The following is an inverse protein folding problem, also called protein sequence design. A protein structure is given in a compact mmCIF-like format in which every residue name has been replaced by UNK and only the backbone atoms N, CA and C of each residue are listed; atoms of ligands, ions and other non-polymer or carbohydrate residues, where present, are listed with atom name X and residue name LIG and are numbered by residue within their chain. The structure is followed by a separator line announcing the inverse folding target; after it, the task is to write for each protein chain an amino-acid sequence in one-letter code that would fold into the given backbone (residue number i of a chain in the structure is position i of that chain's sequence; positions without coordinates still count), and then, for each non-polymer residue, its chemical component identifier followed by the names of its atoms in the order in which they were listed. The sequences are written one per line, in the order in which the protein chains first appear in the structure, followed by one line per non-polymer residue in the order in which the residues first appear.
data_IF_791538612278
#
_entry.id   IF_791538612278
#
_cell.length_a   1.000
_cell.length_b   1.000
_cell.length_c   1.000
_cell.angle_alpha   90.00
_cell.angle_beta   90.00
_cell.angle_gamma   90.00
#
_symmetry.space_group_name_H-M   'P 1'
#
loop_
_entity.id
_entity.type
_entity.pdbx_description
1 polymer ?
#
# COMPACT_ATOMS: atom_id res chain seq x y z
N UNK A 1 -7.69 -5.82 7.25
CA UNK A 1 -7.17 -5.01 7.78
C UNK A 1 -6.56 -4.11 6.81
N UNK A 2 -6.67 -2.91 6.84
CA UNK A 2 -6.44 -1.89 5.24
C UNK A 2 -5.76 -0.56 6.26
N UNK A 3 -4.33 -1.53 6.61
CA UNK A 3 -3.61 -0.54 7.42
C UNK A 3 -2.99 0.61 6.85
N UNK A 4 -3.12 0.89 4.75
CA UNK A 4 -2.34 1.90 4.05
C UNK A 4 -3.50 2.88 4.02
N UNK A 5 -4.91 2.60 4.33
CA UNK A 5 -6.06 3.34 3.55
C UNK A 5 -6.16 4.35 4.78
N UNK A 6 -5.56 4.37 5.81
CA UNK A 6 -5.80 5.59 6.88
C UNK A 6 -5.03 6.74 6.53
N UNK A 7 -5.26 7.61 6.42
CA UNK A 7 -5.02 9.37 5.82
C UNK A 7 -4.66 9.15 4.02
N UNK A 8 -5.57 8.07 3.69
CA UNK A 8 -5.70 8.39 1.64
C UNK A 8 -7.16 8.49 1.39
N UNK A 9 -8.16 7.75 2.36
CA UNK A 9 -9.34 7.55 2.80
C UNK A 9 -10.22 7.95 3.38
N UNK A 10 -11.09 8.26 4.07
CA UNK A 10 -12.09 8.11 5.09
C UNK A 10 -12.24 7.30 5.75
N UNK A 11 -12.22 6.77 6.92
CA UNK A 11 -12.10 5.73 7.63
C UNK A 11 -13.19 5.80 8.70
N UNK A 12 -14.55 5.05 7.89
CA UNK A 12 -15.86 4.91 8.84
C UNK A 12 -15.72 3.69 9.39
N UNK A 13 -15.21 3.17 10.52
CA UNK A 13 -15.06 1.79 11.18
C UNK A 13 -16.76 1.59 11.43
N UNK A 14 -17.33 3.31 11.82
CA UNK A 14 -18.67 2.19 12.22
C UNK A 14 -19.77 1.91 11.28
N UNK A 15 -19.62 2.35 10.03
CA UNK A 15 -20.68 2.18 8.91
C UNK A 15 -19.89 1.27 7.48
N UNK A 16 -18.95 0.45 7.85
CA UNK A 16 -18.36 -0.11 7.47
C UNK A 16 -18.84 -1.85 8.10
N UNK A 17 -19.61 -2.04 8.75
CA UNK A 17 -19.72 -3.62 9.76
C UNK A 17 -19.17 -4.69 9.64
N UNK A 18 -18.01 -4.09 10.03
CA UNK A 18 -16.68 -4.48 10.29
C UNK A 18 -16.57 -4.65 12.05
N UNK A 19 -16.31 -6.21 12.47
CA UNK A 19 -15.90 -6.12 13.99
C UNK A 19 -14.60 -5.18 14.59
N UNK A 20 -13.11 -5.87 13.88
CA UNK A 20 -12.36 -4.84 14.15
C UNK A 20 -11.86 -4.45 12.99
N UNK A 21 -10.50 -3.45 13.33
CA UNK A 21 -9.60 -2.77 12.63
C UNK A 21 -8.71 -2.34 13.06
N UNK A 22 -7.22 -2.88 12.14
CA UNK A 22 -6.10 -2.71 12.95
C UNK A 22 -5.31 -1.53 11.98
N UNK A 23 -4.86 -0.56 12.40
CA UNK A 23 -4.34 0.72 12.06
C UNK A 23 -2.73 0.34 12.59
N UNK A 24 -2.25 1.09 11.25
CA UNK A 24 -0.55 0.60 11.79
C UNK A 24 0.21 1.89 11.24
N UNK A 25 0.90 3.09 12.49
CA UNK A 25 1.45 4.26 12.52
C UNK A 25 2.15 4.67 11.47
N UNK A 26 3.16 3.91 11.14
CA UNK A 26 3.88 4.26 9.95
C UNK A 26 3.88 3.83 8.75
N UNK A 27 2.31 3.71 8.43
CA UNK A 27 1.70 3.75 6.97
C UNK A 27 0.86 4.71 7.32
N UNK A 28 0.86 6.18 8.06
CA UNK A 28 0.44 7.40 7.80
C UNK A 28 1.29 8.62 8.73
N UNK A 29 2.80 7.69 8.54
CA UNK A 29 4.01 9.10 9.06
C UNK A 29 4.14 9.04 10.49
N UNK A 30 3.41 8.27 11.22
CA UNK A 30 4.36 7.60 12.65
C UNK A 30 5.42 6.99 12.86
N UNK A 31 6.36 7.49 13.42
CA UNK A 31 7.32 6.51 14.00
C UNK A 31 7.36 4.76 14.22
N UNK A 32 7.76 3.73 13.38
CA UNK A 32 7.61 2.32 13.55
C UNK A 32 7.53 1.86 15.54
N UNK A 33 6.89 0.65 15.17
CA UNK A 33 6.09 0.12 16.70
C UNK A 33 5.21 0.62 16.74
N UNK A 34 4.13 1.74 16.12
CA UNK A 34 3.39 2.34 17.01
C UNK A 34 1.99 1.68 15.67
N UNK A 35 0.79 1.16 16.78
CA UNK A 35 -0.17 0.87 15.69
C UNK A 35 -1.79 0.89 16.99
N UNK A 36 -2.69 0.77 16.30
CA UNK A 36 -4.14 0.20 17.12
C UNK A 36 -4.66 -0.29 16.38
N UNK A 37 -5.99 -1.22 17.58
CA UNK A 37 -6.81 -2.23 17.36
C UNK A 37 -7.95 -1.19 18.08
N UNK A 38 -9.22 -1.04 16.43
CA UNK A 38 -10.82 -0.80 17.34
C UNK A 38 -11.27 -1.78 16.95
N UNK A 39 -12.17 -2.15 18.16
CA UNK A 39 -13.04 -3.27 18.12
C UNK A 39 -14.02 -2.59 18.49
N UNK A 40 -15.10 -3.49 18.10
CA UNK A 40 -16.86 -3.24 18.45
C UNK A 40 -16.99 -4.19 19.66
N UNK A 41 -17.85 -3.05 20.69
CA UNK A 41 -17.51 -3.61 22.44
C UNK A 41 -18.59 -4.60 22.26
N UNK A 42 -18.49 -6.11 21.37
CA UNK A 42 -19.19 -7.13 21.78
C UNK A 42 -17.99 -7.90 20.41
N UNK A 43 -17.45 -7.66 20.35
CA UNK A 43 -16.40 -8.47 19.70
C UNK A 43 -15.57 -9.44 20.70
N UNK A 44 -15.59 -10.57 20.67
CA UNK A 44 -14.71 -11.47 21.49
C UNK A 44 -13.53 -11.46 21.37
N UNK A 45 -12.30 -11.03 22.05
CA UNK A 45 -11.07 -10.51 21.48
C UNK A 45 -10.85 -11.08 23.14
N UNK A 46 -9.52 -12.42 22.53
CA UNK A 46 -8.53 -13.33 23.41
C UNK A 46 -6.93 -12.31 23.69
N UNK A 47 -6.80 -11.81 24.79
CA UNK A 47 -5.28 -10.96 25.08
C UNK A 47 -3.90 -12.44 24.04
N UNK A 48 -3.61 -11.58 23.17
CA UNK A 48 -2.47 -12.36 23.20
C UNK A 48 -0.88 -12.46 23.99
N UNK A 49 -0.99 -11.21 24.53
CA UNK A 49 -0.21 -10.80 25.77
C UNK A 49 -0.70 -11.34 27.28
N UNK A 50 -0.39 -12.54 27.86
CA UNK A 50 -0.93 -12.45 29.34
C UNK A 50 -0.16 -10.95 29.93
N UNK A 51 -0.58 -10.91 31.09
CA UNK A 51 0.57 -10.24 32.30
C UNK A 51 -0.81 -9.29 33.14
N UNK A 52 0.01 -8.04 33.38
CA UNK A 52 -1.21 -6.91 33.68
C UNK A 52 -2.50 -6.36 33.29
N UNK A 53 -3.40 -5.48 33.57
CA UNK A 53 -4.28 -5.47 33.23
C UNK A 53 -4.95 -3.93 32.50
N UNK A 54 -3.27 -3.85 31.52
CA UNK A 54 -3.67 -2.67 31.02
C UNK A 54 -4.50 -3.12 29.50
N UNK A 55 -4.72 -1.83 28.92
CA UNK A 55 -5.99 -1.59 28.16
C UNK A 55 -6.80 -2.48 28.12
N UNK A 56 -7.93 -2.81 29.17
CA UNK A 56 -8.75 -3.41 29.79
C UNK A 56 -8.14 -4.75 29.97
N UNK A 57 -7.22 -5.57 29.94
CA UNK A 57 -7.28 -6.70 30.12
C UNK A 57 -6.76 -7.31 28.53
N UNK A 58 -6.87 -6.03 27.25
CA UNK A 58 -6.81 -6.74 26.53
C UNK A 58 -5.08 -6.92 25.76
N UNK A 59 -4.29 -6.22 26.22
CA UNK A 59 -3.05 -5.59 25.79
C UNK A 59 -1.88 -5.28 27.06
N UNK A 60 -1.35 -6.35 27.50
CA UNK A 60 -0.26 -6.39 28.84
C UNK A 60 0.72 -5.50 28.41
N UNK A 61 1.19 -4.76 29.94
CA UNK A 61 2.42 -4.08 29.52
C UNK A 61 2.24 -2.76 29.54
N UNK A 62 3.25 -1.75 30.75
CA UNK A 62 2.85 -0.15 30.81
C UNK A 62 2.61 0.67 29.29
N UNK A 63 1.53 1.12 29.28
CA UNK A 63 1.36 2.01 28.03
C UNK A 63 2.13 2.97 27.52
N UNK A 64 2.64 2.89 26.48
CA UNK A 64 3.43 4.19 25.68
C UNK A 64 2.62 5.23 25.23
N UNK A 65 2.73 5.83 26.62
CA UNK A 65 2.11 7.37 26.22
C UNK A 65 2.41 7.96 24.99
N UNK A 66 3.57 8.24 25.28
CA UNK A 66 4.53 9.32 24.01
C UNK A 66 4.39 8.57 22.43
N UNK A 67 3.91 7.26 22.48
CA UNK A 67 3.76 6.57 21.53
C UNK A 67 2.38 6.98 20.58
N UNK A 68 1.42 6.70 21.52
CA UNK A 68 -0.34 6.96 21.29
C UNK A 68 -0.03 8.72 21.02
N UNK A 69 0.25 9.29 21.77
CA UNK A 69 -0.12 10.94 21.20
C UNK A 69 0.74 11.24 19.66
N UNK A 70 1.71 10.34 19.59
CA UNK A 70 2.47 10.39 18.26
C UNK A 70 1.58 9.76 17.06
N UNK A 71 0.83 8.43 17.62
CA UNK A 71 0.01 7.90 16.67
C UNK A 71 -1.38 9.11 16.78
N UNK A 72 -1.67 9.79 17.67
CA UNK A 72 -2.80 10.64 17.32
C UNK A 72 -2.16 12.11 16.10
N UNK A 73 -1.54 12.57 17.03
CA UNK A 73 -1.05 13.51 15.64
C UNK A 73 -0.55 13.37 14.50
N UNK A 74 -0.21 11.95 13.76
CA UNK A 74 0.03 11.19 12.79
C UNK A 74 -1.30 11.19 12.21
N UNK A 75 -2.06 10.62 12.83
CA UNK A 75 -3.25 10.68 12.34
C UNK A 75 -3.96 11.90 11.77
N UNK A 76 -4.07 12.75 12.24
CA UNK A 76 -4.55 13.91 12.38
C UNK A 76 -3.81 14.53 11.24
N UNK A 77 -2.58 15.06 10.98
CA UNK A 77 -1.64 15.46 10.09
C UNK A 77 -1.96 14.75 9.07
N UNK A 78 -2.13 13.16 8.94
CA UNK A 78 -2.58 12.56 7.63
C UNK A 78 -4.29 13.14 7.06
N UNK A 79 -5.16 13.17 7.92
CA UNK A 79 -6.37 13.44 7.45
C UNK A 79 -6.08 14.75 7.10
N UNK A 80 -6.05 15.59 7.66
CA UNK A 80 -5.44 16.90 6.95
C UNK A 80 -5.28 17.13 5.68
N UNK A 81 -3.83 16.22 5.67
CA UNK A 81 -3.23 16.02 3.98
C UNK A 81 -4.39 15.15 3.36
N UNK A 82 -4.83 14.36 3.65
CA UNK A 82 -6.29 13.65 2.45
C UNK A 82 -6.64 14.85 2.54
N UNK A 83 -7.63 15.56 3.05
CA UNK A 83 -8.49 16.29 3.02
C UNK A 83 -8.27 17.58 1.54
N UNK A 84 -6.69 18.28 2.06
CA UNK A 84 -6.08 18.94 1.22
C UNK A 84 -6.13 18.32 -0.29
N UNK A 85 -5.33 17.28 -0.49
CA UNK A 85 -4.69 16.91 -1.61
C UNK A 85 -5.11 15.54 -2.26
N UNK A 86 -6.54 15.49 -2.06
CA UNK A 86 -7.02 13.90 -2.59
C UNK A 86 -7.37 14.17 -3.48
N UNK A 87 -8.13 15.43 -4.54
CA UNK A 87 -8.17 15.66 -6.26
C UNK A 87 -6.81 15.45 -6.66
N UNK A 88 -5.65 15.91 -6.16
CA UNK A 88 -4.32 16.00 -6.83
C UNK A 88 -3.50 14.75 -7.05
N UNK A 89 -3.79 13.42 -5.89
CA UNK A 89 -3.30 12.67 -5.44
C UNK A 89 -3.90 11.57 -6.72
N UNK A 90 -5.28 11.65 -6.69
CA UNK A 90 -5.94 11.07 -7.77
C UNK A 90 -5.67 11.21 -8.94
N UNK A 91 -5.48 12.82 -9.36
CA UNK A 91 -5.02 13.32 -10.47
C UNK A 91 -3.74 12.53 -11.35
N UNK A 92 -2.50 12.32 -10.40
CA UNK A 92 -1.06 11.96 -10.23
C UNK A 92 -0.88 10.48 -10.45
N UNK A 93 -2.29 10.33 -10.01
CA UNK A 93 -2.45 8.17 -10.19
C UNK A 93 -2.81 8.11 -11.42
N UNK A 94 -3.70 8.88 -12.03
CA UNK A 94 -4.51 8.13 -13.53
C UNK A 94 -3.27 8.92 -14.36
N UNK A 95 -2.82 9.74 -14.48
CA UNK A 95 -1.49 10.30 -15.04
C UNK A 95 -0.45 9.23 -15.31
N UNK A 96 -0.37 9.15 -13.61
CA UNK A 96 0.76 7.66 -14.16
C UNK A 96 0.12 6.55 -14.39
N UNK A 97 -1.10 6.01 -14.17
CA UNK A 97 -1.67 4.79 -15.16
C UNK A 97 -1.52 5.11 -16.65
N UNK A 98 -1.65 6.49 -16.81
CA UNK A 98 -2.08 6.67 -18.34
C UNK A 98 -0.50 6.50 -19.28
N UNK A 99 0.62 6.96 -18.61
CA UNK A 99 1.97 7.00 -18.78
C UNK A 99 2.63 5.72 -18.73
N UNK A 100 1.97 4.79 -17.59
CA UNK A 100 2.43 3.26 -18.05
C UNK A 100 2.21 2.68 -18.96
N UNK A 101 0.46 2.86 -19.02
CA UNK A 101 0.15 2.03 -20.40
C UNK A 101 0.62 2.43 -21.57
N UNK A 102 1.15 3.75 -21.70
CA UNK A 102 1.36 4.14 -23.17
C UNK A 102 2.70 3.75 -23.46
N UNK A 103 3.73 3.72 -22.50
CA UNK A 103 4.69 3.01 -22.70
C UNK A 103 5.29 1.52 -23.02
N UNK A 104 4.52 0.71 -21.75
CA UNK A 104 4.26 -0.42 -21.55
C UNK A 104 2.84 -1.14 -22.08
N UNK A 105 2.48 -0.69 -23.30
CA UNK A 105 1.16 -1.50 -23.33
C UNK A 105 0.60 -2.75 -23.33
N UNK A 106 1.22 -3.85 -22.74
CA UNK A 106 0.95 -5.03 -22.42
C UNK A 106 1.24 -5.10 -20.79
N UNK A 107 1.05 -3.97 -19.89
CA UNK A 107 1.27 -3.93 -18.97
C UNK A 107 -0.64 -3.82 -18.52
N UNK A 108 -0.95 -4.83 -17.52
CA UNK A 108 -2.32 -4.66 -17.32
C UNK A 108 -2.29 -4.18 -15.92
N UNK A 109 -3.37 -3.01 -15.59
CA UNK A 109 -4.07 -2.53 -14.09
C UNK A 109 -4.76 -3.28 -13.37
N UNK A 110 -4.00 -3.83 -12.18
CA UNK A 110 -4.59 -4.73 -11.53
C UNK A 110 -5.73 -4.23 -10.73
N UNK A 111 -7.40 -4.79 -10.14
CA UNK A 111 -7.95 -4.24 -9.55
C UNK A 111 -9.58 -3.24 -10.47
N UNK A 112 -10.20 -2.71 -9.80
CA UNK A 112 -11.17 -1.45 -10.53
C UNK A 112 -10.34 -0.20 -10.56
N UNK A 113 -10.31 0.44 -11.58
CA UNK A 113 -9.66 1.20 -12.26
C UNK A 113 -10.16 2.81 -11.64
N UNK A 114 -11.25 3.05 -10.88
CA UNK A 114 -11.70 3.58 -10.79
C UNK A 114 -12.00 3.53 -8.72
N UNK A 115 -12.28 2.85 -8.16
CA UNK A 115 -12.60 2.39 -6.95
C UNK A 115 -11.28 1.96 -6.62
N UNK A 116 -10.38 2.54 -6.26
CA UNK A 116 -9.14 2.39 -5.02
C UNK A 116 -8.33 3.40 -4.34
N UNK A 117 -7.52 3.22 -3.78
CA UNK A 117 -6.67 4.29 -3.56
C UNK A 117 -5.96 5.15 -4.07
N UNK A 118 -6.36 6.48 -3.94
CA UNK A 118 -6.05 7.69 -4.40
C UNK A 118 -4.36 7.53 -5.00
N UNK A 119 -3.70 7.16 -4.12
CA UNK A 119 -2.22 7.00 -4.32
C UNK A 119 -1.44 5.44 -4.77
N UNK A 120 -2.60 4.67 -5.93
CA UNK A 120 -2.17 3.57 -5.49
C UNK A 120 -2.11 3.25 -6.93
N UNK A 121 -1.16 2.41 -7.81
CA UNK A 121 -1.50 1.82 -8.67
C UNK A 121 -0.57 0.47 -9.21
N UNK A 122 -1.32 -0.54 -8.96
CA UNK A 122 -0.57 -1.82 -9.24
C UNK A 122 -0.70 -2.62 -10.82
N UNK A 123 -0.08 -3.04 -11.47
CA UNK A 123 0.34 -3.67 -12.78
C UNK A 123 0.49 -5.07 -12.46
N UNK A 124 0.18 -5.82 -13.35
CA UNK A 124 1.19 -7.25 -13.65
C UNK A 124 1.72 -6.38 -15.43
N UNK A 125 2.73 -7.23 -15.91
CA UNK A 125 3.48 -7.00 -16.93
C UNK A 125 3.79 -8.76 -16.91
N UNK A 126 3.27 -9.07 -18.36
CA UNK A 126 3.11 -10.41 -19.16
C UNK A 126 4.30 -10.49 -19.57
N UNK A 127 5.18 -11.75 -19.42
CA UNK A 127 6.63 -11.58 -19.71
C UNK A 127 8.07 -11.56 -18.89
N UNK A 128 7.57 -10.64 -17.68
CA UNK A 128 8.46 -10.64 -16.97
C UNK A 128 8.51 -10.89 -15.87
N UNK A 129 9.71 -10.73 -14.87
CA UNK A 129 8.87 -11.24 -13.31
C UNK A 129 8.92 -9.47 -12.51
N UNK A 130 7.94 -9.37 -11.63
CA UNK A 130 7.96 -7.92 -10.73
C UNK A 130 9.34 -8.29 -10.16
N UNK A 131 9.71 -9.59 -9.49
CA UNK A 131 10.95 -8.81 -8.85
C UNK A 131 12.42 -8.84 -9.59
N UNK A 132 12.32 -9.02 -10.64
CA UNK A 132 13.45 -8.54 -12.20
C UNK A 132 13.28 -7.12 -12.47
N UNK A 133 11.60 -6.40 -12.50
CA UNK A 133 11.20 -5.12 -12.79
C UNK A 133 12.15 -4.49 -11.50
N UNK A 134 11.73 -4.94 -10.07
CA UNK A 134 11.86 -4.11 -8.90
C UNK A 134 13.52 -4.09 -8.51
N UNK A 135 14.08 -4.77 -9.18
CA UNK A 135 15.59 -4.66 -9.30
C UNK A 135 15.90 -4.01 -9.92
N UNK A 136 15.65 -4.15 -11.27
CA UNK A 136 15.93 -2.88 -11.98
C UNK A 136 15.87 -1.57 -11.98
N UNK A 137 14.65 -0.83 -11.60
CA UNK A 137 14.03 0.33 -10.88
C UNK A 137 14.69 0.65 -9.91
N UNK A 138 15.13 -0.54 -8.82
CA UNK A 138 15.39 -0.04 -7.51
C UNK A 138 17.18 0.88 -8.10
N UNK A 139 17.71 0.02 -8.78
CA UNK A 139 19.11 0.14 -9.52
C UNK A 139 19.38 1.84 -10.20
N UNK A 140 17.79 2.43 -10.98
CA UNK A 140 17.30 3.64 -11.13
C UNK A 140 16.99 4.97 -9.86
N UNK A 141 17.03 3.69 -8.88
CA UNK A 141 16.42 4.97 -8.12
C UNK A 141 14.63 5.07 -7.85
N UNK A 142 13.87 4.14 -8.23
CA UNK A 142 12.80 4.24 -7.85
C UNK A 142 12.38 2.90 -7.55
N UNK A 143 11.75 3.24 -5.93
CA UNK A 143 11.16 2.29 -4.92
C UNK A 143 9.65 1.48 -5.52
N UNK A 144 9.73 0.62 -5.55
CA UNK A 144 8.46 0.21 -5.69
C UNK A 144 8.18 -1.24 -4.93
N UNK A 145 7.09 -1.97 -4.85
CA UNK A 145 6.93 -3.25 -4.56
C UNK A 145 6.41 -4.70 -5.77
N UNK A 146 7.31 -5.50 -5.64
CA UNK A 146 6.52 -6.95 -6.46
C UNK A 146 5.90 -7.73 -5.28
N UNK A 147 4.33 -7.36 -5.55
CA UNK A 147 3.18 -7.98 -4.62
C UNK A 147 3.47 -8.21 -3.27
N UNK A 148 3.15 -8.67 -2.48
CA UNK A 148 3.12 -8.21 -0.77
C UNK A 148 4.49 -7.41 0.00
N UNK A 149 4.96 -6.74 0.46
CA UNK A 149 5.94 -6.18 0.91
C UNK A 149 6.29 -6.89 2.40
N UNK A 150 4.91 -7.73 2.72
CA UNK A 150 5.42 -8.78 3.91
C UNK A 150 6.39 -10.19 3.54
N UNK A 151 6.43 -10.09 2.44
CA UNK A 151 6.90 -11.65 1.80
C UNK A 151 8.68 -11.13 0.82
N UNK A 152 9.47 -10.43 1.89
CA UNK A 152 10.52 -10.02 1.25
C UNK A 152 11.31 -11.59 1.34
N UNK A 153 12.17 -11.67 0.79
CA UNK A 153 12.73 -13.13 0.22
C UNK A 153 12.13 -14.33 0.27
N UNK A 154 10.76 -14.27 0.66
CA UNK A 154 9.70 -14.89 -0.30
C UNK A 154 9.57 -15.37 -1.51
N UNK A 155 9.47 -16.44 -2.92
CA UNK A 155 9.29 -16.39 -3.98
C UNK A 155 7.90 -16.63 -4.27
N UNK A 156 6.97 -15.68 -2.78
CA UNK A 156 5.58 -16.00 -2.89
C UNK A 156 4.73 -15.21 -3.97
N UNK A 157 3.94 -16.08 -4.73
CA UNK A 157 2.88 -15.46 -5.78
C UNK A 157 1.92 -14.60 -5.04
N UNK A 158 1.48 -13.47 -5.10
CA UNK A 158 0.65 -12.13 -4.48
C UNK A 158 -0.53 -13.15 -4.28
N UNK A 159 -1.24 -13.68 -3.23
CA UNK A 159 -2.24 -14.37 -2.86
C UNK A 159 -3.90 -13.87 -3.16
N UNK A 160 -3.54 -12.37 -2.97
CA UNK A 160 -4.47 -11.05 -3.48
C UNK A 160 -4.86 -11.61 -5.09
N UNK A 161 -3.71 -11.44 -5.84
CA UNK A 161 -4.04 -11.40 -7.09
C UNK A 161 -4.67 -13.20 -7.82
N UNK A 162 -4.13 -14.02 -6.97
CA UNK A 162 -4.72 -15.74 -7.13
C UNK A 162 -6.45 -15.42 -6.54
N UNK A 163 -6.84 -14.86 -5.82
CA UNK A 163 -7.92 -14.63 -5.13
C UNK A 163 -8.82 -13.70 -5.76
N UNK A 164 -8.34 -12.75 -6.90
CA UNK A 164 -8.54 -11.75 -8.11
C UNK A 164 -9.15 -13.05 -8.98
N UNK A 165 -8.68 -14.31 -9.33
CA UNK A 165 -8.59 -15.01 -10.78
C UNK A 165 -7.22 -15.16 -11.52
N UNK A 166 -6.56 -14.04 -11.13
CA UNK A 166 -5.03 -13.99 -11.88
C UNK A 166 -4.55 -15.12 -11.92
N UNK A 167 -3.95 -15.71 -13.42
CA UNK A 167 -3.25 -16.82 -13.96
C UNK A 167 -1.86 -16.72 -12.69
N UNK A 168 -1.56 -17.83 -11.91
CA UNK A 168 0.27 -17.78 -11.15
C UNK A 168 1.30 -17.13 -12.04
N UNK A 169 1.72 -17.46 -13.30
CA UNK A 169 2.46 -16.93 -14.11
C UNK A 169 2.58 -15.10 -14.39
N UNK A 170 1.48 -14.51 -14.45
CA UNK A 170 0.31 -13.08 -14.71
C UNK A 170 0.57 -12.56 -13.05
N UNK A 171 0.31 -13.55 -12.13
CA UNK A 171 0.52 -12.56 -10.70
C UNK A 171 2.20 -12.49 -10.81
N UNK A 172 3.10 -13.36 -11.38
CA UNK A 172 4.23 -13.49 -10.94
C UNK A 172 5.24 -11.61 -11.43
N UNK A 173 4.51 -11.29 -12.50
CA UNK A 173 5.03 -10.40 -13.00
C UNK A 173 4.52 -8.45 -12.28
N UNK A 174 3.92 -9.21 -11.11
CA UNK A 174 3.40 -7.73 -10.62
C UNK A 174 4.01 -7.21 -9.90
N UNK A 175 3.64 -5.57 -10.68
CA UNK A 175 4.41 -4.11 -10.05
C UNK A 175 3.38 -3.50 -9.09
N UNK A 176 3.48 -3.04 -7.90
CA UNK A 176 2.68 -2.18 -7.19
C UNK A 176 3.50 -0.99 -6.57
N UNK A 177 3.09 0.13 -7.50
CA UNK A 177 3.60 2.00 -6.68
C UNK A 177 2.60 2.17 -6.14
N UNK A 178 3.55 2.79 -4.58
CA UNK A 178 2.35 3.99 -4.19
C UNK A 178 2.94 5.01 -3.77
N UNK A 179 2.47 6.17 -3.29
CA UNK A 179 2.64 7.11 -3.03
C UNK A 179 1.75 7.86 -2.19
N UNK A 180 2.06 9.00 -1.47
CA UNK A 180 1.22 9.53 -0.57
C UNK A 180 0.68 11.10 -0.74
N UNK A 181 1.95 11.71 -1.62
CA UNK A 181 1.75 12.50 -2.37
C UNK A 181 1.12 13.01 -4.13
N UNK A 182 1.03 14.25 -4.74
CA UNK A 182 1.08 14.15 -5.62
C UNK A 182 2.34 14.12 -6.56
N UNK A 183 2.58 13.44 -7.23
CA UNK A 183 3.57 13.26 -8.20
C UNK A 183 3.95 14.38 -8.88
N UNK A 184 4.92 14.89 -9.05
CA UNK A 184 5.24 16.15 -10.17
C UNK A 184 5.30 15.40 -11.17
N UNK A 185 4.92 16.04 -12.71
CA UNK A 185 5.06 15.59 -14.29
C UNK A 185 6.55 14.83 -14.22
N UNK A 186 7.52 15.61 -14.17
CA UNK A 186 8.51 15.23 -14.28
C UNK A 186 9.06 13.51 -13.39
N UNK A 187 8.50 13.49 -12.37
CA UNK A 187 8.92 12.30 -11.61
C UNK A 187 7.56 11.11 -12.22
N UNK A 188 6.72 11.37 -12.80
CA UNK A 188 5.55 10.32 -13.75
C UNK A 188 6.87 9.92 -14.90
N UNK A 189 7.34 10.92 -15.70
CA UNK A 189 8.36 10.59 -16.75
C UNK A 189 8.86 10.13 -16.62
N UNK A 190 10.01 10.27 -15.40
CA UNK A 190 10.69 9.16 -15.44
C UNK A 190 10.50 7.82 -14.80
N UNK A 191 9.69 7.72 -14.36
CA UNK A 191 9.12 6.43 -13.87
C UNK A 191 8.87 5.99 -15.10
N UNK A 192 8.02 6.59 -16.16
CA UNK A 192 7.25 5.27 -17.11
C UNK A 192 8.43 4.98 -18.05
N UNK A 193 9.59 6.31 -18.30
CA UNK A 193 10.71 6.00 -19.19
C UNK A 193 11.37 5.01 -18.62
N UNK A 194 11.99 5.15 -17.05
CA UNK A 194 12.53 3.46 -16.50
C UNK A 194 11.66 2.76 -16.76
N UNK A 195 10.39 2.00 -16.53
CA UNK A 195 9.46 1.28 -16.47
C UNK A 195 9.60 0.55 -17.99
N UNK A 196 9.68 1.77 -19.13
CA UNK A 196 9.59 1.04 -20.77
C UNK A 196 11.06 0.16 -21.02
N UNK A 197 12.30 0.73 -20.40
CA UNK A 197 13.72 0.52 -20.46
C UNK A 197 14.02 -0.44 -20.09
N UNK A 198 13.23 -1.07 -18.84
CA UNK A 198 13.31 -2.41 -17.92
C UNK A 198 12.80 -3.51 -18.56
N UNK A 199 11.32 -3.01 -18.90
CA UNK A 199 10.69 -3.65 -19.25
C UNK A 199 11.21 -4.17 -20.58
N UNK A 200 11.64 -3.25 -21.65
CA UNK A 200 12.03 -4.02 -22.76
C UNK A 200 13.59 -4.67 -22.71
N UNK A 201 14.31 -4.32 -21.75
CA UNK A 201 15.98 -4.62 -21.61
C UNK A 201 15.25 -6.43 -21.06
N UNK A 202 14.46 -6.76 -20.20
CA UNK A 202 14.29 -7.93 -19.80
C UNK A 202 13.51 -8.84 -20.61
N UNK A 203 12.47 -8.53 -21.40
CA UNK A 203 12.22 -8.93 -22.57
C UNK A 203 12.82 -9.48 -23.87
N UNK A 204 13.99 -9.01 -24.09
CA UNK A 204 14.74 -9.15 -25.11
C UNK A 204 15.84 -10.43 -24.21
N UNK A 205 15.71 -11.12 -23.72
CA UNK A 205 16.79 -12.10 -23.05
C UNK A 205 16.04 -13.25 -22.66
#
# INVERSE_FOLDING_TARGET
ALPISAGQIPIRFRDWDVDALSVSGHKFGTPKGLGALLVRGRTPIEPVLSGGGQERGLRSGTQNVAGAVALAIGLNESNARMQAQYRELVASRDMLIDAVRRVVPRADLTGDPVRRLPGHASFVFPGVTGEALLVDLDARGIAASSGSACAIGRHEIPATLLAMGLEPSVAKSALRMTFRRPLAREQIERVSLALEESYAGLTRR
#
